data_IF_303276361976
#
_entry.id   IF_303276361976
#
_cell.length_a   1.000
_cell.length_b   1.000
_cell.length_c   1.000
_cell.angle_alpha   90.00
_cell.angle_beta   90.00
_cell.angle_gamma   90.00
#
_symmetry.space_group_name_H-M   'P 1'
#
loop_
_entity.id
_entity.type
_entity.pdbx_description
1 polymer ?
#
# COMPACT_ATOMS: atom_id res chain seq x y z
N UNK A 1 -26.38 4.23 11.58
CA UNK A 1 -25.11 5.08 11.11
C UNK A 1 -24.32 3.85 10.28
N UNK A 2 -23.89 4.63 9.31
CA UNK A 2 -23.18 3.30 8.26
C UNK A 2 -22.26 2.77 8.50
N UNK A 3 -21.90 2.10 10.08
CA UNK A 3 -20.87 1.27 10.25
C UNK A 3 -21.75 0.15 11.57
N UNK A 4 -22.40 0.38 12.02
CA UNK A 4 -23.59 -0.46 13.03
C UNK A 4 -23.06 -1.05 12.29
N UNK A 5 -22.20 -2.37 12.78
CA UNK A 5 -22.05 -4.07 12.30
C UNK A 5 -21.38 -4.55 11.34
N UNK A 6 -19.91 -3.16 10.70
CA UNK A 6 -19.68 -3.80 9.80
C UNK A 6 -18.08 -4.19 10.20
N UNK A 7 -17.99 -4.65 11.35
CA UNK A 7 -16.63 -5.17 12.05
C UNK A 7 -15.78 -3.78 11.96
N UNK A 8 -15.62 -2.91 11.48
CA UNK A 8 -14.86 -1.80 11.07
C UNK A 8 -14.82 -0.73 12.21
N UNK A 9 -13.49 -1.18 13.14
CA UNK A 9 -13.16 -0.04 14.43
C UNK A 9 -13.54 1.04 14.17
N UNK A 10 -14.51 1.63 14.75
CA UNK A 10 -14.23 3.09 15.15
C UNK A 10 -12.91 4.04 14.95
N UNK A 11 -13.35 5.29 14.37
CA UNK A 11 -12.18 6.21 14.23
C UNK A 11 -11.41 6.20 15.59
N UNK A 12 -11.70 6.59 16.58
CA UNK A 12 -11.25 7.01 17.82
C UNK A 12 -10.68 5.94 18.81
N UNK A 13 -11.12 4.76 18.10
CA UNK A 13 -10.59 3.06 18.94
C UNK A 13 -9.24 2.74 18.19
N UNK A 14 -9.13 3.26 17.00
CA UNK A 14 -7.80 3.00 15.88
C UNK A 14 -6.18 3.20 16.91
N UNK A 15 -5.37 2.60 16.83
CA UNK A 15 -4.04 2.75 17.07
C UNK A 15 -3.13 3.32 16.37
N UNK A 16 -2.78 4.31 16.54
CA UNK A 16 -1.68 5.26 15.55
C UNK A 16 -0.63 3.91 15.39
N UNK A 17 -0.39 3.96 13.91
CA UNK A 17 0.78 3.46 13.39
C UNK A 17 2.28 3.69 13.88
N UNK A 18 2.75 3.09 14.05
CA UNK A 18 4.27 2.99 14.64
C UNK A 18 5.13 2.84 13.26
N UNK A 19 6.02 3.71 14.03
CA UNK A 19 7.38 3.98 12.95
C UNK A 19 7.56 3.04 11.99
N UNK A 20 7.87 2.18 12.48
CA UNK A 20 8.28 0.84 12.03
C UNK A 20 7.39 0.40 10.69
N UNK A 21 5.83 0.31 11.37
CA UNK A 21 4.94 -0.35 10.22
C UNK A 21 5.02 0.54 9.13
N UNK A 22 5.07 2.19 9.46
CA UNK A 22 4.55 2.80 8.49
C UNK A 22 5.77 3.16 7.20
N UNK A 23 6.83 2.65 7.80
CA UNK A 23 8.45 2.13 6.83
C UNK A 23 8.18 0.86 6.53
N UNK A 24 7.65 0.00 6.71
CA UNK A 24 7.75 -1.19 6.47
C UNK A 24 6.66 -0.92 5.19
N UNK A 25 5.73 0.11 5.26
CA UNK A 25 4.52 -0.13 4.77
C UNK A 25 5.12 0.92 3.26
N UNK A 26 5.77 2.00 3.59
CA UNK A 26 6.34 2.38 2.85
C UNK A 26 7.27 2.00 1.58
N UNK A 27 8.07 1.12 2.32
CA UNK A 27 9.32 0.55 1.38
C UNK A 27 8.50 -0.68 0.87
N UNK A 28 7.02 -1.24 1.13
CA UNK A 28 6.58 -2.50 0.14
C UNK A 28 5.96 -1.77 -1.09
N UNK A 29 5.27 -0.51 -0.62
CA UNK A 29 4.81 -0.06 -1.92
C UNK A 29 6.01 1.34 -3.01
N UNK A 30 7.18 1.25 -2.45
CA UNK A 30 8.26 1.53 -3.42
C UNK A 30 8.69 -0.22 -4.02
N UNK A 31 8.85 -1.09 -3.54
CA UNK A 31 9.34 -2.74 -4.05
C UNK A 31 8.07 -2.88 -5.16
N UNK A 32 6.85 -2.32 -4.73
CA UNK A 32 5.69 -3.02 -5.84
C UNK A 32 6.26 -2.14 -6.69
N UNK A 33 5.95 -0.45 -7.07
CA UNK A 33 6.12 0.51 -7.49
C UNK A 33 7.54 0.00 -8.77
N UNK A 34 8.41 -0.28 -7.80
CA UNK A 34 9.88 -0.46 -8.89
C UNK A 34 9.66 -1.48 -9.59
N UNK A 35 8.82 -3.04 -8.82
CA UNK A 35 9.14 -4.49 -10.17
C UNK A 35 8.13 -3.97 -11.26
N UNK A 36 6.47 -2.71 -10.73
CA UNK A 36 6.07 -3.05 -11.90
C UNK A 36 6.50 -2.21 -13.01
N UNK A 37 7.25 -1.31 -12.14
CA UNK A 37 7.92 0.13 -13.14
C UNK A 37 9.20 -0.91 -14.42
N UNK A 38 9.75 -1.71 -13.25
CA UNK A 38 10.80 -2.42 -14.69
C UNK A 38 9.63 -3.15 -14.93
N UNK A 39 8.81 -4.10 -15.55
CA UNK A 39 8.41 -4.67 -15.92
C UNK A 39 7.55 -3.87 -17.20
N UNK A 40 7.34 -2.49 -16.95
CA UNK A 40 6.51 -1.97 -18.32
C UNK A 40 8.07 -1.28 -18.86
N UNK A 41 8.99 -1.00 -18.70
CA UNK A 41 9.87 -0.87 -19.30
C UNK A 41 10.60 -1.58 -20.11
N UNK A 42 11.06 -2.65 -19.37
CA UNK A 42 10.84 -4.43 -20.31
C UNK A 42 10.23 -4.34 -21.39
N UNK A 43 8.51 -4.37 -21.16
CA UNK A 43 7.90 -4.52 -22.04
C UNK A 43 7.66 -3.52 -23.46
N UNK A 44 8.06 -2.22 -23.17
CA UNK A 44 7.95 -1.18 -23.77
C UNK A 44 8.84 -1.28 -24.76
N UNK A 45 10.13 -1.83 -24.38
CA UNK A 45 11.51 -2.24 -25.26
C UNK A 45 11.56 -3.44 -26.11
N UNK A 46 10.36 -4.32 -25.85
CA UNK A 46 10.06 -5.55 -26.31
C UNK A 46 9.10 -5.03 -27.39
N UNK A 47 8.27 -3.75 -27.36
CA UNK A 47 7.65 -3.34 -28.20
C UNK A 47 7.55 -2.29 -29.72
N UNK A 48 9.15 -1.93 -29.31
CA UNK A 48 9.51 -0.78 -30.00
C UNK A 48 10.41 -2.00 -30.67
#
# INVERSE_FOLDING_TARGET
LITVGSGVKPRHELKPIKTFDRLAMAGALLAVFAIHGYGMLWASAQLM
#
